data_IF_470711202974
#
_entry.id   IF_470711202974
#
_cell.length_a   1.000
_cell.length_b   1.000
_cell.length_c   1.000
_cell.angle_alpha   90.00
_cell.angle_beta   90.00
_cell.angle_gamma   90.00
#
_symmetry.space_group_name_H-M   'P 1'
#
loop_
_entity.id
_entity.type
_entity.pdbx_description
1 polymer ?
#
# COMPACT_ATOMS: atom_id res chain seq x y z
N UNK A 1 -31.01 -17.06 0.10
CA UNK A 1 -30.19 -16.39 0.23
C UNK A 1 -28.92 -17.74 1.64
N UNK A 2 -29.20 -18.85 1.57
CA UNK A 2 -28.32 -19.62 2.08
C UNK A 2 -27.09 -19.47 1.36
N UNK A 3 -26.86 -19.61 0.60
CA UNK A 3 -25.96 -20.03 -0.69
C UNK A 3 -25.14 -18.63 -0.52
N UNK A 4 -25.60 -17.49 -0.17
CA UNK A 4 -25.00 -16.29 -0.95
C UNK A 4 -24.13 -16.07 1.08
N UNK A 5 -24.86 -16.58 1.93
CA UNK A 5 -24.54 -16.82 3.49
C UNK A 5 -23.44 -17.20 3.63
N UNK A 6 -23.34 -18.63 3.20
CA UNK A 6 -22.26 -19.58 3.15
C UNK A 6 -20.62 -19.14 2.76
N UNK A 7 -21.10 -18.13 1.16
CA UNK A 7 -19.75 -17.69 0.31
C UNK A 7 -19.38 -16.77 0.97
N UNK A 8 -20.07 -15.59 2.18
CA UNK A 8 -19.60 -14.48 2.62
C UNK A 8 -19.10 -14.83 4.05
N UNK A 9 -19.28 -16.15 4.57
CA UNK A 9 -18.54 -16.95 5.99
C UNK A 9 -17.28 -17.99 5.37
N UNK A 10 -17.13 -18.01 4.43
CA UNK A 10 -16.40 -18.78 3.95
C UNK A 10 -14.86 -17.80 3.10
N UNK A 11 -15.51 -16.62 2.64
CA UNK A 11 -14.80 -15.42 2.36
C UNK A 11 -13.72 -14.57 3.91
N UNK A 12 -14.66 -14.43 4.48
CA UNK A 12 -14.14 -14.36 6.17
C UNK A 12 -13.50 -15.21 6.96
N UNK A 13 -13.71 -16.49 6.63
CA UNK A 13 -12.78 -17.81 7.53
C UNK A 13 -11.06 -17.27 6.33
N UNK A 14 -11.28 -17.14 5.19
CA UNK A 14 -9.78 -16.92 4.64
C UNK A 14 -9.25 -15.86 4.62
N UNK A 15 -9.89 -14.92 4.66
CA UNK A 15 -9.50 -13.33 5.81
C UNK A 15 -8.23 -13.58 6.58
N UNK A 16 -9.40 -14.26 8.08
CA UNK A 16 -9.03 -14.91 9.25
C UNK A 16 -7.94 -15.73 9.07
N UNK A 17 -8.06 -16.51 8.44
CA UNK A 17 -6.74 -17.51 8.34
C UNK A 17 -5.25 -16.82 7.69
N UNK A 18 -5.42 -15.72 6.72
CA UNK A 18 -4.47 -15.01 6.13
C UNK A 18 -3.90 -13.87 7.35
N UNK A 19 -4.75 -13.21 8.29
CA UNK A 19 -4.34 -12.46 9.27
C UNK A 19 -3.56 -13.15 10.36
N UNK A 20 -4.40 -13.96 10.65
CA UNK A 20 -3.40 -15.22 11.98
C UNK A 20 -2.25 -15.73 10.98
N UNK A 21 -2.07 -16.03 9.73
CA UNK A 21 -0.85 -16.23 9.30
C UNK A 21 0.34 -14.91 9.18
N UNK A 22 -0.28 -13.72 8.97
CA UNK A 22 0.91 -12.81 9.22
C UNK A 22 1.29 -12.21 10.88
N UNK A 23 0.88 -12.72 11.98
CA UNK A 23 0.62 -12.56 13.08
C UNK A 23 1.79 -13.78 13.78
N UNK A 24 2.60 -14.43 12.95
CA UNK A 24 3.36 -15.02 13.65
C UNK A 24 2.61 -16.16 14.39
N UNK A 25 1.36 -16.71 14.44
CA UNK A 25 0.60 -17.67 15.25
C UNK A 25 0.33 -18.65 13.99
N UNK A 26 0.98 -18.70 13.36
CA UNK A 26 0.92 -19.96 12.04
C UNK A 26 0.77 -21.45 12.26
N UNK A 27 1.80 -21.64 13.89
CA UNK A 27 2.27 -22.34 13.62
C UNK A 27 1.50 -23.79 14.79
N UNK A 28 0.65 -22.79 15.89
CA UNK A 28 -0.38 -23.61 16.99
C UNK A 28 -1.49 -23.83 16.53
N UNK A 29 -1.75 -23.68 14.93
CA UNK A 29 -3.46 -23.79 14.41
C UNK A 29 -3.44 -25.00 13.11
N UNK A 30 -1.91 -25.51 12.97
CA UNK A 30 -1.89 -26.34 12.23
C UNK A 30 -2.62 -27.46 12.53
N UNK A 31 -2.48 -27.84 13.50
CA UNK A 31 -2.98 -29.16 14.27
C UNK A 31 -4.02 -29.15 14.04
N UNK A 32 -4.59 -28.13 13.77
CA UNK A 32 -6.52 -28.07 14.28
C UNK A 32 -7.33 -28.69 13.11
N UNK A 33 -6.29 -28.51 11.53
CA UNK A 33 -7.55 -28.55 10.73
C UNK A 33 -6.58 -29.64 9.60
N UNK A 34 -7.28 -30.68 10.35
CA UNK A 34 -7.42 -32.26 9.91
C UNK A 34 -8.24 -32.62 8.97
N UNK A 35 -7.83 -32.20 7.55
CA UNK A 35 -9.01 -33.07 6.83
C UNK A 35 -9.53 -34.54 7.21
N UNK A 36 -10.55 -35.06 7.07
CA UNK A 36 -10.41 -36.47 7.45
C UNK A 36 -10.30 -36.68 5.44
N UNK A 37 -8.99 -37.41 5.24
CA UNK A 37 -8.77 -37.72 4.29
C UNK A 37 -9.61 -39.33 3.78
N UNK A 38 -10.53 -38.78 2.62
CA UNK A 38 -11.45 -40.17 2.31
C UNK A 38 -10.08 -41.00 0.86
N UNK A 39 -10.06 -42.21 1.60
CA UNK A 39 -9.65 -42.76 1.02
C UNK A 39 -10.27 -43.74 -0.13
N UNK A 40 -9.85 -43.20 -1.33
CA UNK A 40 -10.43 -43.70 -2.70
C UNK A 40 -10.02 -44.86 -2.96
N UNK A 41 -9.54 -46.01 -2.46
CA UNK A 41 -8.19 -47.26 -2.68
C UNK A 41 -8.96 -48.05 -1.54
N UNK A 42 -10.25 -48.54 -2.03
CA UNK A 42 -10.61 -50.13 -1.81
C UNK A 42 -11.39 -50.63 -3.05
N UNK A 43 -10.25 -51.04 -3.91
CA UNK A 43 -10.18 -52.11 -4.14
C UNK A 43 -11.10 -53.63 -4.17
N UNK A 44 -12.26 -53.44 -5.10
CA UNK A 44 -13.14 -54.93 -5.27
C UNK A 44 -12.56 -56.23 -5.39
N UNK A 45 -12.35 -56.60 -4.54
CA UNK A 45 -11.85 -58.46 -4.21
C UNK A 45 -13.24 -59.36 -4.69
N UNK A 46 -13.02 -60.04 -6.06
CA UNK A 46 -14.13 -60.66 -6.63
C UNK A 46 -14.10 -62.40 -6.22
N UNK A 47 -15.43 -62.65 -6.23
CA UNK A 47 -16.32 -63.64 -6.02
C UNK A 47 -15.37 -64.62 -5.98
N UNK A 48 -15.45 -65.85 -4.98
CA UNK A 48 -15.33 -67.37 -5.13
C UNK A 48 -15.60 -67.64 -3.63
N UNK A 49 -16.22 -68.71 -3.93
CA UNK A 49 -16.54 -69.75 -2.88
C UNK A 49 -16.64 -69.59 -1.68
N UNK A 50 -18.05 -70.04 -1.11
CA UNK A 50 -18.48 -70.65 0.15
C UNK A 50 -17.78 -70.77 1.24
N UNK A 51 -17.64 -69.71 2.01
CA UNK A 51 -17.33 -70.11 3.48
C UNK A 51 -18.24 -69.49 4.11
N UNK A 52 -19.39 -70.06 5.34
CA UNK A 52 -20.06 -69.94 6.17
C UNK A 52 -19.07 -69.03 7.18
N UNK A 53 -19.50 -67.92 7.25
CA UNK A 53 -18.68 -67.11 8.39
C UNK A 53 -19.93 -66.74 9.39
N UNK A 54 -19.61 -68.24 10.43
CA UNK A 54 -20.44 -67.81 11.77
C UNK A 54 -20.17 -66.37 12.46
N UNK A 55 -20.60 -65.24 12.09
CA UNK A 55 -20.19 -64.03 12.56
C UNK A 55 -21.19 -64.25 14.26
N UNK A 56 -19.97 -64.46 14.95
CA UNK A 56 -20.12 -64.70 16.53
C UNK A 56 -20.80 -62.59 17.11
N UNK A 57 -22.02 -62.64 17.14
CA UNK A 57 -22.37 -61.78 17.25
C UNK A 57 -22.11 -61.05 18.95
N UNK A 58 -21.28 -62.10 19.79
CA UNK A 58 -21.11 -61.67 21.39
C UNK A 58 -20.37 -60.85 21.72
N UNK A 59 -19.57 -60.01 20.10
CA UNK A 59 -18.44 -59.50 20.65
C UNK A 59 -18.69 -57.85 20.19
N UNK A 60 -19.97 -57.64 19.90
CA UNK A 60 -20.71 -56.54 20.03
C UNK A 60 -20.51 -55.87 21.07
N UNK A 61 -19.26 -55.20 21.65
CA UNK A 61 -18.62 -54.29 23.02
C UNK A 61 -20.11 -53.10 22.37
N UNK A 62 -21.15 -53.05 23.39
CA UNK A 62 -21.60 -51.88 23.11
C UNK A 62 -20.47 -50.45 23.07
N UNK A 63 -20.22 -49.93 21.75
CA UNK A 63 -19.55 -48.71 22.08
C UNK A 63 -20.26 -47.85 23.12
N UNK A 64 -19.98 -47.60 23.82
CA UNK A 64 -20.94 -46.83 24.48
C UNK A 64 -20.58 -45.35 23.62
N UNK A 65 -21.77 -44.73 23.35
CA UNK A 65 -21.99 -43.53 22.50
C UNK A 65 -21.56 -42.45 23.22
N UNK A 66 -20.08 -42.30 23.53
CA UNK A 66 -19.77 -41.29 24.50
C UNK A 66 -20.68 -40.04 23.74
N UNK A 67 -21.69 -39.19 24.81
CA UNK A 67 -22.84 -38.27 23.99
C UNK A 67 -22.02 -37.12 23.29
N UNK A 68 -22.12 -37.71 21.84
CA UNK A 68 -21.79 -36.59 20.60
C UNK A 68 -22.10 -34.95 21.72
N UNK A 69 -21.35 -34.24 21.88
CA UNK A 69 -21.76 -33.23 22.47
C UNK A 69 -22.06 -32.41 21.18
N UNK A 70 -23.55 -32.05 20.97
CA UNK A 70 -24.09 -31.23 20.38
C UNK A 70 -24.24 -30.64 20.48
N UNK A 71 -23.49 -29.26 19.62
CA UNK A 71 -23.90 -28.10 20.36
C UNK A 71 -24.94 -27.28 19.59
N UNK A 72 -25.33 -26.79 21.26
CA UNK A 72 -26.68 -26.07 20.62
C UNK A 72 -27.05 -24.75 19.84
N UNK A 73 -27.94 -24.65 19.16
CA UNK A 73 -28.04 -23.43 18.50
C UNK A 73 -27.73 -22.26 18.90
N UNK A 74 -28.16 -22.11 20.68
CA UNK A 74 -27.93 -20.78 20.85
C UNK A 74 -25.99 -20.44 21.23
N UNK A 75 -25.62 -21.45 21.51
CA UNK A 75 -24.17 -22.04 21.45
C UNK A 75 -23.49 -21.39 20.28
N UNK A 76 -23.65 -21.68 19.38
CA UNK A 76 -23.59 -21.31 17.92
C UNK A 76 -23.49 -19.70 17.71
N UNK A 77 -24.99 -19.69 17.92
CA UNK A 77 -25.42 -17.85 18.21
C UNK A 77 -24.64 -16.88 18.71
N UNK A 78 -24.16 -17.37 20.19
CA UNK A 78 -23.58 -16.56 20.95
C UNK A 78 -22.28 -16.64 20.47
N UNK A 79 -21.55 -17.01 20.18
CA UNK A 79 -19.96 -17.57 19.75
C UNK A 79 -19.81 -16.78 18.25
N UNK A 80 -20.81 -17.03 17.43
CA UNK A 80 -20.87 -15.93 16.37
C UNK A 80 -20.95 -14.24 16.76
N UNK A 81 -21.64 -14.51 17.71
CA UNK A 81 -22.09 -13.00 18.07
C UNK A 81 -20.96 -12.04 18.73
N UNK A 82 -19.80 -13.19 19.56
CA UNK A 82 -18.93 -12.02 20.00
C UNK A 82 -18.03 -11.89 19.25
N UNK A 83 -18.06 -13.05 18.54
CA UNK A 83 -16.41 -13.11 17.31
C UNK A 83 -17.03 -12.05 16.45
N UNK A 84 -17.75 -11.71 15.84
CA UNK A 84 -18.28 -10.64 14.75
C UNK A 84 -18.19 -9.50 15.81
N UNK A 85 -18.52 -9.27 17.13
CA UNK A 85 -18.27 -7.55 17.53
C UNK A 85 -16.55 -7.73 17.86
N UNK A 86 -16.06 -8.56 17.90
CA UNK A 86 -14.42 -8.63 18.22
C UNK A 86 -13.81 -8.13 17.16
N UNK A 87 -14.49 -8.75 15.76
CA UNK A 87 -13.72 -8.60 14.20
C UNK A 87 -14.34 -7.27 13.62
N UNK A 88 -15.56 -6.72 13.85
CA UNK A 88 -16.13 -5.26 13.77
C UNK A 88 -14.85 -4.37 14.80
N UNK A 89 -14.50 -4.58 15.64
CA UNK A 89 -13.60 -3.27 16.27
C UNK A 89 -12.27 -3.82 15.91
N UNK A 90 -11.94 -4.55 15.41
CA UNK A 90 -10.35 -4.93 15.52
C UNK A 90 -9.58 -4.94 14.11
N UNK A 91 -10.42 -5.55 12.88
CA UNK A 91 -10.87 -5.18 11.49
C UNK A 91 -10.30 -4.25 11.14
N UNK A 92 -10.88 -3.24 11.34
CA UNK A 92 -10.29 -1.77 10.79
C UNK A 92 -9.11 -0.97 11.05
N UNK A 93 -8.87 -1.13 12.41
CA UNK A 93 -7.51 -0.87 12.64
C UNK A 93 -6.56 -1.58 12.31
N UNK A 94 -6.33 -2.74 11.62
CA UNK A 94 -5.64 -3.92 11.60
C UNK A 94 -5.37 -3.33 10.16
N UNK A 95 -6.29 -3.07 9.39
CA UNK A 95 -6.27 -2.57 7.78
C UNK A 95 -5.73 -1.27 7.64
N UNK A 96 -5.53 0.02 8.56
CA UNK A 96 -4.98 1.04 8.79
C UNK A 96 -4.17 0.96 9.34
N UNK A 97 -3.53 -0.04 10.21
CA UNK A 97 -1.78 -0.14 10.07
C UNK A 97 -1.00 -0.49 9.12
N UNK A 98 -1.86 -1.79 8.43
CA UNK A 98 -1.12 -2.41 7.33
C UNK A 98 -1.37 -1.76 6.14
N UNK A 99 -2.13 -1.01 5.75
CA UNK A 99 -2.04 0.30 4.60
C UNK A 99 -0.91 0.99 4.73
N UNK A 100 -0.45 1.80 6.62
CA UNK A 100 0.52 3.16 6.37
C UNK A 100 1.55 2.20 6.07
N UNK A 101 1.94 0.85 6.73
CA UNK A 101 3.40 0.36 6.17
C UNK A 101 3.39 -0.08 4.90
N UNK A 102 2.62 -0.64 4.44
CA UNK A 102 2.46 -0.31 2.46
C UNK A 102 2.74 0.68 2.40
N UNK A 103 2.05 1.74 2.32
CA UNK A 103 2.49 3.07 1.83
C UNK A 103 3.82 3.35 2.29
N UNK A 104 4.32 3.52 3.01
CA UNK A 104 5.61 3.86 3.93
C UNK A 104 6.87 3.24 2.84
N UNK A 105 6.62 1.86 2.87
CA UNK A 105 7.41 1.35 2.02
C UNK A 105 7.35 1.31 0.61
N UNK A 106 6.69 1.03 0.11
CA UNK A 106 6.03 1.35 -1.29
C UNK A 106 6.96 3.11 -1.76
N UNK A 107 6.58 3.93 -1.03
CA UNK A 107 7.23 5.13 -0.98
C UNK A 107 8.63 5.31 -0.74
N UNK A 108 9.16 4.28 0.36
CA UNK A 108 10.70 4.11 0.01
C UNK A 108 11.74 3.67 -1.28
N UNK A 109 10.32 2.54 -1.22
CA UNK A 109 11.26 1.61 -2.44
C UNK A 109 11.12 3.03 -4.16
N UNK A 110 10.40 3.45 -4.16
CA UNK A 110 9.62 4.91 -5.41
C UNK A 110 11.13 5.72 -5.39
N UNK A 111 11.17 5.90 -4.18
CA UNK A 111 12.55 6.61 -3.63
C UNK A 111 14.02 6.72 -4.02
N UNK A 112 13.92 5.30 -3.75
CA UNK A 112 15.25 4.34 -4.18
C UNK A 112 15.64 3.80 -5.70
N UNK A 113 14.59 4.01 -6.82
CA UNK A 113 14.87 3.80 -7.62
C UNK A 113 14.80 4.89 -8.21
N UNK A 114 14.12 5.93 -7.86
CA UNK A 114 14.54 7.62 -8.89
C UNK A 114 16.30 8.24 -8.31
N UNK A 115 16.35 7.76 -6.69
CA UNK A 115 17.56 8.66 -6.23
C UNK A 115 19.01 7.28 -6.77
N UNK A 116 18.51 6.17 -7.54
CA UNK A 116 19.40 5.32 -7.94
C UNK A 116 19.42 5.87 -9.63
N UNK A 117 18.24 5.85 -10.09
CA UNK A 117 18.51 6.61 -11.68
C UNK A 117 19.22 7.69 -11.76
N UNK A 118 19.41 8.65 -10.48
CA UNK A 118 19.71 9.81 -10.55
C UNK A 118 21.41 9.73 -10.39
N UNK A 119 21.55 9.00 -9.39
CA UNK A 119 23.19 8.28 -9.52
C UNK A 119 23.72 7.79 -10.75
N UNK A 120 22.96 6.81 -11.28
CA UNK A 120 23.30 6.80 -12.63
C UNK A 120 23.86 7.74 -13.77
N UNK A 121 22.61 8.99 -13.66
CA UNK A 121 22.77 9.88 -14.86
C UNK A 121 24.15 10.68 -14.36
N UNK A 122 24.35 10.91 -13.14
CA UNK A 122 25.61 11.98 -12.87
C UNK A 122 26.72 10.51 -13.15
N UNK A 123 26.58 9.29 -12.98
CA UNK A 123 27.75 8.39 -13.27
C UNK A 123 28.13 8.44 -15.06
N UNK A 124 27.32 8.84 -15.83
CA UNK A 124 27.49 9.04 -17.27
C UNK A 124 27.41 10.68 -17.35
N UNK A 125 27.02 11.49 -17.00
CA UNK A 125 27.01 12.88 -17.54
C UNK A 125 27.87 13.66 -16.88
N UNK A 126 28.59 13.59 -15.63
CA UNK A 126 28.64 14.13 -14.40
C UNK A 126 28.55 15.51 -13.95
N UNK A 127 28.72 16.41 -13.91
CA UNK A 127 27.70 17.21 -13.19
C UNK A 127 26.48 17.60 -13.95
N UNK A 128 25.18 17.28 -13.55
CA UNK A 128 23.89 17.59 -14.00
C UNK A 128 23.66 18.66 -13.81
N UNK A 129 23.00 19.92 -15.15
CA UNK A 129 22.81 21.14 -15.09
C UNK A 129 21.48 21.49 -15.74
N UNK A 130 20.48 21.81 -14.61
CA UNK A 130 19.08 21.56 -15.19
C UNK A 130 18.53 23.12 -15.17
N UNK A 131 19.65 23.84 -16.01
CA UNK A 131 18.99 25.39 -16.26
C UNK A 131 18.91 25.71 -17.44
N UNK A 132 18.30 26.66 -17.42
CA UNK A 132 17.55 26.73 -18.75
C UNK A 132 16.66 25.89 -19.73
N UNK A 133 16.22 24.39 -18.90
CA UNK A 133 15.15 23.80 -19.37
C UNK A 133 14.09 23.69 -18.30
N UNK A 134 13.03 22.93 -19.20
CA UNK A 134 12.01 22.67 -18.46
C UNK A 134 12.16 21.48 -17.30
N UNK A 135 11.13 21.19 -16.48
CA UNK A 135 10.96 20.24 -15.52
C UNK A 135 11.07 18.95 -16.10
N UNK A 136 10.30 18.88 -17.23
CA UNK A 136 10.23 17.82 -18.13
C UNK A 136 11.46 17.22 -19.12
N UNK A 137 12.24 18.41 -19.84
CA UNK A 137 13.11 18.08 -20.41
C UNK A 137 14.63 17.76 -19.63
N UNK A 138 14.39 18.14 -18.82
CA UNK A 138 15.55 17.95 -17.52
C UNK A 138 14.84 16.10 -17.14
N UNK A 139 13.38 16.14 -16.64
CA UNK A 139 13.45 14.37 -16.20
C UNK A 139 13.71 13.53 -17.60
N UNK A 140 13.53 13.81 -18.54
CA UNK A 140 13.43 13.04 -20.20
C UNK A 140 15.05 12.84 -20.27
N UNK A 141 15.79 13.92 -20.40
CA UNK A 141 17.12 13.80 -20.18
C UNK A 141 18.13 12.72 -19.38
N UNK A 142 17.85 13.41 -18.05
CA UNK A 142 18.67 12.89 -16.78
C UNK A 142 17.86 11.73 -16.34
N UNK A 143 16.56 11.08 -16.33
CA UNK A 143 16.03 10.21 -15.07
C UNK A 143 15.11 8.87 -16.03
N UNK A 144 15.04 9.59 -16.87
CA UNK A 144 13.92 8.84 -18.16
C UNK A 144 14.81 7.09 -18.77
N UNK A 145 16.36 7.67 -19.26
CA UNK A 145 16.72 6.52 -19.50
C UNK A 145 17.38 5.70 -18.47
N UNK A 146 16.82 5.75 -17.46
CA UNK A 146 17.54 4.87 -16.10
C UNK A 146 16.03 4.52 -15.57
N UNK A 147 15.02 4.90 -15.69
CA UNK A 147 13.66 3.94 -15.27
C UNK A 147 13.05 3.09 -16.52
N UNK A 148 12.97 2.33 -15.58
CA UNK A 148 12.18 1.00 -16.25
C UNK A 148 10.28 1.07 -15.92
N UNK A 149 9.91 1.37 -17.49
CA UNK A 149 8.77 2.05 -17.17
C UNK A 149 7.78 0.99 -18.39
N UNK A 150 6.37 1.17 -17.91
CA UNK A 150 5.33 0.23 -18.50
C UNK A 150 4.72 1.08 -19.50
N UNK A 151 4.38 2.21 -19.34
CA UNK A 151 3.96 3.39 -20.07
C UNK A 151 4.39 4.73 -20.18
N UNK A 152 4.33 5.62 -20.97
CA UNK A 152 4.70 6.59 -20.90
C UNK A 152 3.10 7.04 -21.81
N UNK A 153 2.30 8.43 -21.17
CA UNK A 153 1.25 8.60 -21.58
C UNK A 153 0.92 10.21 -21.44
N UNK A 154 0.77 10.89 -22.22
CA UNK A 154 0.33 12.28 -22.55
C UNK A 154 -0.91 12.99 -21.39
N UNK A 155 -1.18 13.70 -20.22
CA UNK A 155 -1.98 13.83 -19.80
C UNK A 155 -2.68 14.77 -20.40
N UNK A 156 -3.52 14.92 -21.41
CA UNK A 156 -4.51 16.09 -21.68
C UNK A 156 -4.85 16.47 -21.04
N UNK A 157 -5.42 16.81 -19.84
CA UNK A 157 -6.17 17.24 -19.13
C UNK A 157 -5.24 17.35 -17.78
N UNK A 158 -6.38 18.03 -16.44
CA UNK A 158 -5.96 18.83 -15.30
C UNK A 158 -5.79 17.40 -14.29
N UNK A 159 -4.84 16.41 -13.59
CA UNK A 159 -4.90 15.81 -13.02
C UNK A 159 -4.81 16.52 -11.39
N UNK A 160 -6.01 15.68 -10.57
CA UNK A 160 -6.24 16.52 -9.11
C UNK A 160 -6.53 15.32 -8.16
N UNK A 161 -5.54 15.94 -6.96
CA UNK A 161 -5.51 15.06 -5.50
C UNK A 161 -6.23 15.66 -4.72
N UNK A 162 -6.69 14.41 -3.94
CA UNK A 162 -7.56 15.05 -2.85
C UNK A 162 -6.55 15.78 -1.52
N UNK A 163 -6.79 16.67 -0.93
CA UNK A 163 -5.63 17.11 0.13
C UNK A 163 -5.82 16.54 1.72
N UNK A 164 -4.88 16.71 2.25
CA UNK A 164 -4.68 15.56 3.59
C UNK A 164 -6.35 15.34 4.42
N UNK A 165 -7.17 16.88 4.19
CA UNK A 165 -8.29 16.75 5.08
C UNK A 165 -9.66 16.12 3.97
N UNK A 166 -9.24 15.47 3.00
CA UNK A 166 -10.04 14.55 1.60
C UNK A 166 -10.74 15.57 1.25
N UNK A 167 -10.44 17.24 1.07
CA UNK A 167 -11.35 17.95 0.37
C UNK A 167 -10.23 18.38 -0.77
N UNK A 168 -11.03 18.26 -2.21
CA UNK A 168 -10.64 19.09 -3.72
C UNK A 168 -10.53 20.25 -3.25
N UNK A 169 -9.32 21.04 -3.39
CA UNK A 169 -9.18 22.41 -3.19
C UNK A 169 -8.36 22.26 -5.09
N UNK A 170 -9.10 23.20 -5.71
CA UNK A 170 -8.33 23.46 -7.12
C UNK A 170 -7.22 24.02 -7.42
N UNK A 171 -6.58 25.23 -6.57
CA UNK A 171 -5.94 26.34 -6.83
C UNK A 171 -4.26 26.10 -6.56
N UNK A 172 -4.10 24.45 -5.69
CA UNK A 172 -2.39 24.57 -5.66
C UNK A 172 -2.09 23.60 -6.00
N UNK A 173 -2.67 22.45 -6.57
CA UNK A 173 -1.75 20.97 -6.86
C UNK A 173 -2.01 20.57 -8.41
N UNK A 174 -3.10 22.16 -9.01
CA UNK A 174 -3.57 22.41 -10.47
C UNK A 174 -2.35 22.94 -11.43
N UNK A 175 -1.55 23.34 -11.12
CA UNK A 175 0.00 24.14 -11.23
C UNK A 175 1.01 22.80 -11.36
N UNK A 176 0.89 21.72 -10.87
CA UNK A 176 1.36 20.57 -10.97
C UNK A 176 1.58 19.63 -11.93
N UNK A 177 0.13 19.82 -12.40
CA UNK A 177 -0.93 18.25 -13.09
C UNK A 177 -1.07 18.95 -14.70
N UNK A 178 -1.06 20.45 -14.93
CA UNK A 178 -1.29 21.06 -16.40
C UNK A 178 -0.59 20.76 -17.01
N UNK A 179 -1.04 19.68 -18.57
CA UNK A 179 -0.08 19.50 -19.27
C UNK A 179 1.26 18.38 -18.98
N UNK A 180 2.01 17.76 -19.54
CA UNK A 180 3.18 16.75 -19.21
C UNK A 180 2.83 15.28 -19.60
N UNK A 181 3.94 14.31 -18.89
CA UNK A 181 3.54 13.02 -19.10
C UNK A 181 3.36 12.22 -17.71
N UNK A 182 2.34 11.54 -18.06
CA UNK A 182 2.67 10.28 -16.77
C UNK A 182 3.56 9.13 -17.36
N UNK A 183 4.13 8.45 -16.50
CA UNK A 183 5.22 7.72 -16.54
C UNK A 183 4.82 6.48 -15.32
N UNK A 184 4.34 5.30 -15.94
CA UNK A 184 4.22 3.97 -15.40
C UNK A 184 5.30 3.45 -15.11
N UNK A 185 5.52 3.04 -14.05
CA UNK A 185 7.05 2.31 -13.14
C UNK A 185 6.37 0.76 -13.45
N UNK A 186 7.59 -0.74 -13.71
CA UNK A 186 6.96 -1.61 -13.36
C UNK A 186 6.59 -2.23 -11.92
N UNK A 187 6.67 -1.47 -10.51
CA UNK A 187 6.12 -1.49 -9.65
C UNK A 187 4.68 -0.96 -9.59
N UNK A 188 3.62 -0.36 -10.86
CA UNK A 188 2.63 0.43 -11.13
C UNK A 188 2.58 1.67 -10.33
N UNK A 189 3.60 2.40 -10.00
CA UNK A 189 3.83 3.91 -9.39
C UNK A 189 3.89 4.61 -10.69
N UNK A 190 2.62 5.60 -10.41
CA UNK A 190 2.90 6.48 -11.78
C UNK A 190 3.38 7.89 -11.08
N UNK A 191 4.73 8.22 -11.98
CA UNK A 191 4.71 9.23 -11.90
C UNK A 191 4.79 10.72 -12.80
N UNK A 192 3.90 11.52 -12.75
CA UNK A 192 3.49 13.04 -13.14
C UNK A 192 4.55 13.90 -13.33
N UNK A 193 5.05 14.74 -14.50
CA UNK A 193 5.98 15.40 -14.93
C UNK A 193 5.34 16.22 -15.49
N UNK A 194 5.44 17.72 -14.99
CA UNK A 194 4.26 18.91 -15.72
C UNK A 194 5.28 19.21 -17.12
N UNK A 195 4.60 19.64 -17.96
CA UNK A 195 5.46 20.10 -18.95
C UNK A 195 5.88 21.61 -18.75
N UNK A 196 4.98 22.46 -18.36
CA UNK A 196 5.49 23.72 -18.60
C UNK A 196 6.25 24.39 -17.45
N UNK A 197 6.36 23.75 -15.87
CA UNK A 197 7.10 23.88 -14.92
C UNK A 197 8.48 24.75 -15.03
N UNK A 198 8.65 26.08 -15.35
CA UNK A 198 10.38 26.42 -15.23
C UNK A 198 10.43 26.50 -14.20
N UNK A 199 11.00 24.87 -13.22
CA UNK A 199 11.78 25.39 -12.10
C UNK A 199 13.21 25.73 -12.16
N UNK A 200 13.79 26.69 -11.75
CA UNK A 200 15.35 27.21 -12.13
C UNK A 200 15.91 26.21 -11.24
N UNK A 201 16.78 25.09 -11.55
CA UNK A 201 17.80 24.36 -11.19
C UNK A 201 17.36 23.13 -10.53
N UNK A 202 16.02 22.51 -11.05
CA UNK A 202 15.48 21.26 -10.29
C UNK A 202 14.34 20.71 -11.10
N UNK A 203 14.12 19.05 -10.56
CA UNK A 203 12.72 18.65 -11.30
C UNK A 203 12.02 18.38 -10.28
N UNK A 204 11.00 19.08 -10.67
CA UNK A 204 9.31 18.42 -9.36
C UNK A 204 8.82 17.66 -10.55
N UNK A 205 8.29 16.51 -9.59
CA UNK A 205 7.70 15.45 -9.64
C UNK A 205 6.29 14.91 -8.77
N UNK A 206 5.38 14.73 -9.19
CA UNK A 206 4.29 14.01 -8.13
C UNK A 206 4.39 12.88 -8.72
N UNK A 207 3.86 11.83 -7.30
CA UNK A 207 4.15 10.24 -7.47
C UNK A 207 2.58 9.83 -7.22
N UNK A 208 2.33 9.11 -7.78
CA UNK A 208 1.09 8.04 -7.18
C UNK A 208 1.55 6.80 -7.05
N UNK A 209 1.14 6.09 -5.71
CA UNK A 209 1.54 4.51 -5.48
C UNK A 209 1.05 3.83 -5.70
N UNK A 210 -0.09 4.03 -6.20
CA UNK A 210 -1.09 3.01 -6.43
C UNK A 210 -1.80 3.25 -7.98
N UNK A 211 -1.28 3.97 -8.30
CA UNK A 211 -1.47 4.85 -10.01
C UNK A 211 -3.26 5.75 -10.25
N UNK A 212 -3.03 6.50 -10.51
CA UNK A 212 -4.28 7.96 -10.82
C UNK A 212 -5.76 6.89 -10.96
N UNK A 213 -5.80 5.80 -11.37
CA UNK A 213 -7.07 5.25 -11.50
C UNK A 213 -7.47 3.99 -10.30
N UNK A 214 -6.68 4.24 -9.05
CA UNK A 214 -7.20 3.89 -8.04
C UNK A 214 -6.88 4.51 -6.73
N UNK A 215 -8.30 5.23 -6.50
CA UNK A 215 -8.94 6.25 -4.87
C UNK A 215 -7.84 5.52 -3.98
N UNK A 216 -7.56 6.58 -3.00
CA UNK A 216 -8.36 7.31 -3.09
C UNK A 216 -8.01 8.43 -3.46
N UNK A 217 -6.41 8.52 -4.50
CA UNK A 217 -5.93 9.78 -4.98
C UNK A 217 -5.48 11.06 -4.39
N UNK A 218 -4.95 10.62 -3.00
CA UNK A 218 -4.89 11.48 -1.84
C UNK A 218 -3.07 12.21 -1.43
N UNK A 219 -2.95 13.83 -1.42
CA UNK A 219 -1.77 14.04 -1.02
C UNK A 219 -1.57 13.45 0.41
N UNK A 220 -0.56 12.61 0.65
CA UNK A 220 0.16 12.50 1.96
C UNK A 220 -0.08 10.95 2.30
N UNK A 221 -1.02 10.36 1.87
CA UNK A 221 -1.76 9.23 1.47
C UNK A 221 -1.06 8.25 0.51
N UNK A 222 -1.79 8.53 -0.87
CA UNK A 222 -1.10 7.51 -2.02
C UNK A 222 -0.55 8.40 -3.13
N UNK A 223 -0.53 9.99 -3.10
CA UNK A 223 0.35 10.67 -3.85
C UNK A 223 1.23 11.55 -2.74
N UNK A 224 2.68 12.04 -3.91
CA UNK A 224 3.74 12.50 -2.77
C UNK A 224 4.02 13.34 -4.21
N UNK A 225 4.71 14.72 -3.55
CA UNK A 225 5.55 15.20 -4.39
C UNK A 225 7.16 15.18 -4.21
N UNK A 226 7.57 15.06 -4.56
CA UNK A 226 9.29 14.48 -4.86
C UNK A 226 10.06 15.71 -6.04
N UNK A 227 11.20 16.12 -5.40
CA UNK A 227 12.13 16.68 -6.20
C UNK A 227 13.74 16.45 -6.54
N UNK A 228 14.30 16.50 -7.32
CA UNK A 228 15.57 16.17 -7.54
C UNK A 228 15.97 17.96 -7.82
N UNK A 229 17.34 17.64 -7.32
CA UNK A 229 17.77 19.19 -6.99
C UNK A 229 19.76 18.91 -7.50
N UNK A 230 20.46 19.18 -8.34
CA UNK A 230 21.56 18.56 -8.64
C UNK A 230 22.59 18.36 -7.12
N UNK A 231 22.71 19.38 -6.16
CA UNK A 231 23.18 19.76 -4.97
C UNK A 231 22.51 19.14 -4.10
N UNK A 232 21.36 18.31 -3.76
CA UNK A 232 20.21 18.18 -2.74
C UNK A 232 20.37 16.62 -3.39
N UNK A 233 20.61 16.27 -4.41
CA UNK A 233 19.86 14.75 -4.61
C UNK A 233 18.52 15.11 -4.96
N UNK A 234 17.80 13.81 -4.67
CA UNK A 234 16.51 12.99 -4.41
C UNK A 234 16.44 13.46 -3.47
N UNK A 235 14.72 13.78 -2.86
CA UNK A 235 14.17 14.67 -1.33
C UNK A 235 12.52 15.01 -1.63
N UNK A 236 12.04 14.81 -1.21
CA UNK A 236 10.47 14.93 -0.80
C UNK A 236 10.50 16.57 -0.53
N UNK A 237 9.67 17.19 -1.21
CA UNK A 237 9.75 18.66 -0.69
C UNK A 237 9.61 18.90 0.95
N UNK A 238 10.37 19.79 1.00
CA UNK A 238 10.50 20.40 2.53
C UNK A 238 10.94 22.03 2.60
N UNK A 239 10.84 22.06 1.05
CA UNK A 239 11.62 23.69 1.41
C UNK A 239 10.89 24.35 0.83
N UNK A 240 10.50 26.35 0.99
CA UNK A 240 9.90 27.06 0.17
C UNK A 240 10.20 27.28 -0.82
N UNK A 241 9.82 27.91 -1.78
CA UNK A 241 10.25 28.43 -3.28
C UNK A 241 11.63 29.71 -3.16
N UNK A 242 11.89 30.33 -2.02
CA UNK A 242 13.03 31.28 -1.49
C UNK A 242 14.01 30.56 -1.53
N UNK A 243 14.06 29.25 -1.05
CA UNK A 243 14.99 28.27 -0.60
C UNK A 243 15.83 27.64 -1.53
N UNK A 244 14.70 26.97 -2.74
CA UNK A 244 15.03 26.88 -3.76
C UNK A 244 15.81 27.72 -4.67
N UNK A 245 15.27 29.13 -4.92
CA UNK A 245 16.00 30.08 -5.63
C UNK A 245 17.16 30.69 -5.14
N UNK A 246 17.26 30.83 -3.70
CA UNK A 246 18.78 31.19 -3.20
C UNK A 246 19.90 29.94 -3.04
N UNK A 247 19.71 28.64 -3.24
CA UNK A 247 20.27 27.91 -2.84
C UNK A 247 20.94 27.49 -1.41
N UNK A 248 19.56 28.07 -0.42
CA UNK A 248 19.98 27.98 0.62
C UNK A 248 19.03 27.22 1.67
N UNK A 249 19.41 26.02 1.90
CA UNK A 249 18.45 24.48 2.57
C UNK A 249 18.41 24.39 3.43
N UNK A 250 17.64 25.18 4.33
CA UNK A 250 17.46 24.66 6.06
C UNK A 250 16.35 23.50 6.23
N UNK A 251 17.27 22.21 6.64
CA UNK A 251 16.24 20.61 6.78
C UNK A 251 15.44 21.44 8.14
N UNK A 252 13.89 21.25 8.01
CA UNK A 252 12.52 21.50 8.46
C UNK A 252 12.84 20.19 9.80
N UNK A 253 12.56 20.82 11.17
CA UNK A 253 12.01 19.99 12.00
C UNK A 253 10.88 18.98 11.71
N UNK A 254 10.44 17.89 12.15
CA UNK A 254 9.29 17.36 12.27
C UNK A 254 8.24 18.09 12.44
N UNK A 255 8.28 18.71 13.74
CA UNK A 255 7.05 19.97 13.86
C UNK A 255 7.18 20.39 13.03
N UNK A 256 7.84 21.33 12.23
CA UNK A 256 8.16 22.33 11.47
C UNK A 256 7.38 21.96 10.14
N UNK A 257 7.73 20.58 9.71
CA UNK A 257 6.99 19.69 8.46
C UNK A 257 5.22 19.41 8.73
N UNK A 258 5.01 19.72 10.28
CA UNK A 258 3.40 19.43 10.42
C UNK A 258 3.37 21.41 10.41
N UNK A 259 3.18 21.48 10.88
CA UNK A 259 2.48 23.11 11.80
C UNK A 259 3.68 24.30 11.14
N UNK A 260 4.67 24.12 10.96
CA UNK A 260 5.68 25.16 10.61
C UNK A 260 5.13 25.99 9.52
N UNK A 261 5.55 27.43 9.37
CA UNK A 261 5.32 28.49 8.80
C UNK A 261 5.74 27.56 7.15
N UNK A 262 4.88 27.99 6.49
CA UNK A 262 4.88 27.23 4.93
C UNK A 262 4.06 27.88 3.86
N UNK A 263 4.54 28.27 2.53
CA UNK A 263 4.20 28.90 1.80
C UNK A 263 3.12 28.21 0.86
N UNK A 264 2.38 28.47 0.28
CA UNK A 264 1.16 27.65 -0.02
C UNK A 264 0.30 26.57 0.84
N UNK A 265 0.82 26.66 1.97
CA UNK A 265 0.17 25.43 3.04
C UNK A 265 0.77 24.23 2.53
N UNK A 266 2.07 24.57 2.57
CA UNK A 266 2.68 23.12 2.27
C UNK A 266 2.78 21.84 3.42
N UNK A 267 1.96 22.46 4.90
CA UNK A 267 2.29 21.37 5.87
C UNK A 267 1.83 20.08 5.94
N UNK A 268 2.45 18.78 6.54
CA UNK A 268 1.58 17.72 6.45
C UNK A 268 0.92 17.59 7.54
N UNK A 269 -0.51 17.90 7.48
CA UNK A 269 -1.88 18.29 8.32
C UNK A 269 -2.70 18.48 7.82
N UNK A 270 -4.31 18.49 8.52
CA UNK A 270 -5.40 18.45 8.04
C UNK A 270 -5.79 20.07 7.21
N UNK A 271 -4.88 21.01 7.65
CA UNK A 271 -5.11 21.99 6.93
C UNK A 271 -4.50 22.54 6.10
N UNK A 272 -3.24 21.93 5.84
CA UNK A 272 -1.86 21.64 4.62
C UNK A 272 -2.54 21.24 3.25
N UNK A 273 -1.83 21.28 2.80
CA UNK A 273 -2.35 20.78 1.53
C UNK A 273 -0.90 19.15 1.16
N UNK A 274 -0.75 18.63 2.06
CA UNK A 274 0.15 17.93 2.62
C UNK A 274 1.70 17.53 1.65
N UNK A 275 1.81 18.58 0.48
CA UNK A 275 3.47 18.52 -0.17
C UNK A 275 4.28 17.91 0.87
N UNK A 276 4.92 18.61 1.87
CA UNK A 276 5.47 18.12 2.88
C UNK A 276 5.48 16.56 3.59
N UNK A 277 4.24 16.36 3.53
CA UNK A 277 4.70 14.77 3.75
C UNK A 277 5.10 13.42 3.67
N UNK A 278 5.69 13.20 2.39
CA UNK A 278 6.23 12.50 2.00
C UNK A 278 8.02 13.37 2.66
N UNK A 279 8.23 14.11 3.13
CA UNK A 279 9.34 14.70 4.09
C UNK A 279 9.43 14.18 5.40
N UNK A 280 7.77 14.55 5.75
CA UNK A 280 7.89 13.70 7.13
C UNK A 280 7.71 12.41 7.39
N UNK A 281 7.41 11.69 6.32
CA UNK A 281 7.22 10.09 6.59
C UNK A 281 8.92 9.70 6.68
N UNK A 282 9.80 10.23 5.65
CA UNK A 282 11.09 9.96 5.42
C UNK A 282 11.64 10.45 6.73
N UNK A 283 11.40 11.73 7.01
CA UNK A 283 11.86 12.29 8.73
C UNK A 283 12.15 11.27 9.63
N UNK A 284 10.77 10.64 9.85
CA UNK A 284 9.58 9.52 10.75
C UNK A 284 10.30 8.21 10.95
N UNK A 285 11.66 8.35 9.54
CA UNK A 285 12.54 6.74 9.48
C UNK A 285 11.76 6.06 8.70
N UNK A 286 10.66 6.07 7.75
CA UNK A 286 9.91 5.60 6.65
C UNK A 286 8.79 5.08 7.79
N UNK A 287 8.21 5.66 8.49
CA UNK A 287 7.40 5.16 9.24
C UNK A 287 6.19 6.37 9.47
N UNK A 288 4.66 5.84 9.55
CA UNK A 288 3.47 6.75 9.29
C UNK A 288 3.17 6.86 10.87
N UNK A 289 3.56 7.54 11.49
CA UNK A 289 3.59 7.59 13.10
C UNK A 289 1.86 7.80 13.14
N UNK A 290 1.01 7.91 14.87
CA UNK A 290 -0.42 8.19 14.41
C UNK A 290 -0.70 9.39 14.49
N UNK A 291 -0.09 10.11 14.63
CA UNK A 291 -0.05 11.47 14.66
C UNK A 291 0.10 12.33 12.73
N UNK A 292 -0.23 11.25 12.19
CA UNK A 292 -0.10 11.89 10.63
C UNK A 292 -1.29 11.98 10.69
N UNK A 293 -1.59 12.54 9.08
CA UNK A 293 -3.04 12.77 8.56
C UNK A 293 -3.61 11.78 7.81
N UNK A 294 -3.90 10.72 8.58
CA UNK A 294 -4.03 9.52 7.29
C UNK A 294 -5.68 9.39 7.13
#
# INVERSE_FOLDING_TARGET
>A
MLKKFLHKIEKSYEILRFALALNGYGSAFQHLLVRPQYDENRTMIKKGNNMKLLIDLSAYQTIDLKKKLAFTLAEVLITLGIIGIVAAITIPSLITRYQKRETATRLKATYSIIANALKLAEEENGDLDFTGSTTLENFDKYLLPYLKLTSKQLNGGKISFLYPDGKRKEQALSVIAVGGYSYTLLSGVQIFVPKDLSFTNRIGMLIDLNGYNSPPNKMGRDAFYLMVVPELGVHFNQYNDDEYNSGIFTKKSREQLKNGPAQYNYQCNKQGNGMWCGALIQRDGWTIQDDYPW
#
